data_IF_105754598989
#
_entry.id   IF_105754598989
#
_cell.length_a   1.000
_cell.length_b   1.000
_cell.length_c   1.000
_cell.angle_alpha   90.00
_cell.angle_beta   90.00
_cell.angle_gamma   90.00
#
_symmetry.space_group_name_H-M   'P 1'
#
loop_
_entity.id
_entity.type
_entity.pdbx_description
1 polymer ?
#
# COMPACT_ATOMS: atom_id res chain seq x y z
N UNK A 1 4.81 0.20 2.31
CA UNK A 1 3.94 -0.44 1.52
C UNK A 1 5.20 -1.10 0.18
N UNK A 2 5.85 -0.76 -0.18
CA UNK A 2 6.79 -1.14 -1.37
C UNK A 2 7.89 -1.69 -0.67
N UNK A 3 8.36 -1.55 0.87
CA UNK A 3 9.04 -2.92 1.36
C UNK A 3 8.40 -4.02 1.80
N UNK A 4 7.16 -3.73 2.43
CA UNK A 4 6.01 -4.44 2.22
C UNK A 4 5.97 -5.68 1.57
N UNK A 5 6.15 -5.16 -0.29
CA UNK A 5 5.72 -5.70 -1.40
C UNK A 5 7.18 -6.60 -1.54
N UNK A 6 7.83 -6.00 -1.40
CA UNK A 6 9.49 -6.55 -1.37
C UNK A 6 9.82 -7.69 -0.68
N UNK A 7 8.98 -7.69 0.42
CA UNK A 7 9.01 -8.83 1.84
C UNK A 7 8.08 -10.48 1.27
N UNK A 8 7.16 -9.80 1.04
CA UNK A 8 6.01 -10.32 0.87
C UNK A 8 5.90 -11.35 -0.76
N UNK A 9 6.25 -10.61 -1.76
CA UNK A 9 6.33 -11.20 -3.43
C UNK A 9 5.21 -10.39 -3.62
N UNK A 10 4.56 -9.47 -3.11
CA UNK A 10 2.91 -9.23 -3.37
C UNK A 10 3.07 -8.16 -4.57
N UNK A 11 2.61 -7.58 -5.24
CA UNK A 11 2.78 -6.86 -6.57
C UNK A 11 1.94 -5.76 -5.96
N UNK A 12 2.38 -4.97 -6.39
CA UNK A 12 1.59 -3.54 -6.01
C UNK A 12 1.55 -2.47 -7.10
N UNK A 13 -0.44 -2.29 -7.30
CA UNK A 13 -0.50 -1.24 -8.69
C UNK A 13 -0.10 -0.15 -8.97
N UNK A 14 0.63 -0.18 -10.09
CA UNK A 14 1.08 1.18 -11.00
C UNK A 14 0.38 2.21 -11.02
N UNK A 15 -0.63 1.59 -11.31
CA UNK A 15 -1.62 2.94 -11.49
C UNK A 15 -2.07 3.37 -10.36
N UNK A 16 -1.75 3.46 -9.07
CA UNK A 16 -1.97 4.29 -8.31
C UNK A 16 -0.67 5.04 -7.46
N UNK A 17 -0.41 6.36 -7.45
CA UNK A 17 0.28 7.25 -6.40
C UNK A 17 -0.28 7.24 -5.47
N UNK A 18 0.63 7.12 -4.55
CA UNK A 18 0.73 7.10 -2.98
C UNK A 18 1.51 8.41 -2.55
N UNK A 19 1.00 9.81 -1.70
CA UNK A 19 1.87 10.33 -0.75
C UNK A 19 1.70 10.42 0.33
N UNK A 20 2.30 10.61 1.43
CA UNK A 20 1.63 10.17 3.18
C UNK A 20 2.82 10.48 3.64
N UNK A 21 2.84 11.06 5.22
CA UNK A 21 4.09 10.49 6.51
C UNK A 21 3.09 9.42 7.08
N UNK A 22 3.74 8.16 7.53
CA UNK A 22 3.39 7.65 8.91
C UNK A 22 4.20 7.52 9.98
N UNK A 23 3.33 7.63 11.12
CA UNK A 23 3.70 7.12 12.37
C UNK A 23 4.78 5.58 13.11
N UNK A 24 4.87 5.60 13.63
CA UNK A 24 5.15 4.07 14.11
C UNK A 24 4.32 3.12 14.50
N UNK A 25 2.89 3.35 14.96
CA UNK A 25 1.73 3.09 15.02
C UNK A 25 1.15 2.72 13.55
N UNK A 26 1.47 3.42 12.61
CA UNK A 26 0.94 3.02 10.81
C UNK A 26 -0.06 4.12 10.86
N UNK A 27 -0.52 5.38 11.37
CA UNK A 27 -1.24 6.12 11.16
C UNK A 27 -0.86 6.77 10.19
N UNK A 28 -1.33 7.34 8.98
CA UNK A 28 -0.98 8.64 8.17
C UNK A 28 -1.37 9.84 8.08
N UNK A 29 -0.05 10.54 8.18
CA UNK A 29 -0.23 11.95 8.56
C UNK A 29 -0.51 12.65 7.58
N UNK A 30 -0.49 14.20 7.65
CA UNK A 30 -0.52 15.46 6.65
C UNK A 30 0.46 15.48 6.24
N UNK A 31 0.42 15.75 4.69
CA UNK A 31 1.82 16.30 4.16
C UNK A 31 1.44 17.56 3.46
N UNK A 32 2.46 18.36 3.56
CA UNK A 32 2.38 19.86 2.47
C UNK A 32 2.51 19.32 0.76
N UNK A 33 1.75 20.23 0.22
CA UNK A 33 1.82 19.87 -1.06
C UNK A 33 0.70 19.13 -2.03
N UNK A 34 -0.05 19.29 -1.19
CA UNK A 34 -1.59 17.58 -1.75
C UNK A 34 -1.75 18.10 -3.29
N UNK A 35 -2.27 19.15 -3.32
CA UNK A 35 -2.46 19.61 -4.67
C UNK A 35 -2.17 19.46 -5.90
N UNK A 36 -0.69 19.76 -5.77
CA UNK A 36 -0.04 19.43 -6.58
C UNK A 36 0.72 18.48 -7.16
N UNK A 37 1.05 17.31 -6.10
CA UNK A 37 1.22 16.01 -6.35
C UNK A 37 0.14 15.74 -6.69
N UNK A 38 -1.37 15.70 -6.47
CA UNK A 38 -2.48 14.95 -7.23
C UNK A 38 -2.15 15.56 -8.88
N UNK A 39 -2.41 16.90 -9.05
CA UNK A 39 -2.06 17.24 -10.12
C UNK A 39 -1.00 16.91 -11.25
N UNK A 40 0.10 17.10 -10.58
CA UNK A 40 1.14 16.64 -11.48
C UNK A 40 1.30 14.66 -11.81
N UNK A 41 0.55 13.86 -10.62
CA UNK A 41 0.40 12.40 -11.09
C UNK A 41 -1.16 12.09 -12.30
N UNK A 42 -2.21 13.51 -12.13
CA UNK A 42 -2.86 13.50 -13.14
C UNK A 42 -2.21 13.72 -14.42
N UNK A 43 -1.49 14.81 -14.79
CA UNK A 43 -1.16 15.26 -16.00
C UNK A 43 -0.21 14.34 -16.59
N UNK A 44 0.63 13.28 -15.92
CA UNK A 44 1.50 12.28 -15.97
C UNK A 44 0.52 11.05 -16.83
N UNK A 45 -0.17 10.99 -16.29
CA UNK A 45 -1.68 10.02 -16.36
C UNK A 45 -2.34 9.90 -17.67
N UNK A 46 -2.67 11.43 -18.41
CA UNK A 46 -3.37 12.48 -19.05
C UNK A 46 -2.39 11.72 -20.10
N UNK A 47 -0.84 12.27 -19.57
CA UNK A 47 -0.41 12.29 -20.72
C UNK A 47 -0.18 10.76 -21.62
N UNK A 48 -0.06 10.02 -20.70
CA UNK A 48 0.32 8.33 -21.18
C UNK A 48 -1.32 8.13 -21.54
N UNK A 49 -2.11 8.48 -21.47
CA UNK A 49 -3.32 7.95 -21.58
C UNK A 49 -4.50 7.63 -20.39
N UNK A 50 -5.62 8.01 -19.80
CA UNK A 50 -6.30 7.65 -18.74
C UNK A 50 -7.02 5.99 -19.50
N UNK A 51 -7.17 5.12 -18.44
CA UNK A 51 -7.33 3.95 -18.18
C UNK A 51 -8.49 3.53 -17.12
N UNK A 52 -8.84 4.55 -16.61
CA UNK A 52 -10.41 4.72 -15.52
C UNK A 52 -9.39 4.04 -14.17
N UNK A 53 -8.14 3.43 -13.91
CA UNK A 53 -7.66 2.38 -12.87
C UNK A 53 -6.68 3.71 -12.21
N UNK A 54 -6.36 5.11 -12.74
CA UNK A 54 -5.17 5.83 -11.96
C UNK A 54 -5.84 6.60 -11.07
N UNK A 55 -4.81 6.54 -9.78
CA UNK A 55 -5.68 7.10 -9.25
C UNK A 55 -4.61 7.73 -7.94
N UNK A 56 -4.62 8.62 -6.57
CA UNK A 56 -3.93 9.02 -5.48
C UNK A 56 -4.66 8.97 -4.01
N UNK A 57 -3.83 7.82 -3.41
CA UNK A 57 -3.54 7.75 -2.20
C UNK A 57 -3.09 8.92 -1.75
N UNK A 58 -3.85 9.48 -0.81
CA UNK A 58 -3.32 10.70 -0.12
C UNK A 58 -3.77 10.79 1.80
N UNK A 59 -3.34 11.38 2.78
CA UNK A 59 -3.89 11.37 4.17
C UNK A 59 -5.12 12.01 4.58
N UNK A 60 -5.91 11.27 4.77
CA UNK A 60 -7.51 11.67 5.69
C UNK A 60 -7.35 12.71 6.18
N UNK A 61 -6.20 13.50 6.85
CA UNK A 61 -6.31 14.72 7.51
C UNK A 61 -5.93 15.57 6.10
N UNK A 62 -5.50 15.46 5.01
CA UNK A 62 -5.41 16.46 3.70
C UNK A 62 -6.33 16.57 2.99
N UNK A 63 -7.59 15.93 3.65
CA UNK A 63 -9.16 16.13 2.64
C UNK A 63 -9.52 17.48 2.94
N UNK A 64 -9.46 18.06 3.78
CA UNK A 64 -9.96 19.29 3.96
C UNK A 64 -8.75 20.56 3.11
N UNK A 65 -7.61 20.21 2.75
CA UNK A 65 -6.72 20.96 2.10
C UNK A 65 -6.98 21.01 0.79
N UNK A 66 -7.77 20.16 -0.14
CA UNK A 66 -7.98 19.53 -1.37
C UNK A 66 -9.00 21.17 -1.96
N UNK A 67 -7.81 21.73 -3.04
CA UNK A 67 -8.37 22.74 -3.89
C UNK A 67 -7.90 22.01 -5.30
N UNK A 68 -8.84 21.36 -5.84
CA UNK A 68 -8.32 20.73 -7.00
C UNK A 68 -8.84 21.47 -7.72
N UNK A 69 -8.01 21.48 -9.74
CA UNK A 69 -8.56 22.02 -10.88
C UNK A 69 -10.13 20.91 -11.40
N UNK A 70 -10.68 22.00 -12.11
CA UNK A 70 -11.92 21.61 -12.45
C UNK A 70 -11.74 20.08 -13.46
N UNK A 71 -10.57 20.37 -13.94
CA UNK A 71 -10.34 18.94 -15.24
C UNK A 71 -10.31 17.75 -14.16
N UNK A 72 -9.57 17.74 -13.09
CA UNK A 72 -9.30 16.88 -12.15
C UNK A 72 -11.10 16.94 -11.53
N UNK A 73 -11.62 17.52 -11.15
CA UNK A 73 -13.03 17.20 -10.91
C UNK A 73 -13.54 16.20 -11.75
N UNK A 74 -13.75 16.61 -13.04
CA UNK A 74 -14.48 16.14 -13.95
C UNK A 74 -14.11 14.39 -14.10
N UNK A 75 -13.02 14.38 -14.60
CA UNK A 75 -12.18 13.27 -14.57
C UNK A 75 -12.61 12.57 -13.13
N UNK A 76 -12.93 12.81 -11.62
CA UNK A 76 -13.28 12.14 -10.70
C UNK A 76 -14.61 11.55 -11.05
N UNK A 77 -15.58 12.62 -11.47
CA UNK A 77 -16.89 12.93 -11.54
C UNK A 77 -17.10 11.36 -12.72
N UNK A 78 -16.76 11.44 -13.28
CA UNK A 78 -16.86 10.52 -14.62
C UNK A 78 -16.20 9.34 -14.06
N UNK A 79 -15.38 9.12 -12.99
CA UNK A 79 -14.84 7.42 -12.80
C UNK A 79 -13.17 7.59 -13.71
N UNK A 80 -12.71 8.08 -13.81
CA UNK A 80 -11.41 8.36 -15.48
C UNK A 80 -10.62 8.33 -13.68
N UNK A 81 -10.53 9.26 -12.93
CA UNK A 81 -9.42 9.33 -11.74
C UNK A 81 -10.25 8.85 -10.66
N UNK A 82 -9.07 8.88 -9.74
CA UNK A 82 -9.42 8.31 -8.40
C UNK A 82 -8.89 9.14 -7.37
N UNK A 83 -9.41 9.46 -6.20
CA UNK A 83 -8.91 10.20 -4.82
C UNK A 83 -8.99 9.26 -3.42
N UNK A 84 -8.45 8.44 -3.10
CA UNK A 84 -8.29 7.70 -1.78
C UNK A 84 -7.64 8.23 -0.54
N UNK A 85 -8.88 8.40 0.28
CA UNK A 85 -8.17 9.15 1.44
C UNK A 85 -7.91 7.48 3.10
N UNK A 86 -6.86 7.83 3.01
CA UNK A 86 -6.84 6.91 4.07
C UNK A 86 -5.99 7.31 5.45
N UNK A 87 -6.25 6.60 6.38
CA UNK A 87 -6.14 7.47 7.80
C UNK A 87 -5.08 6.07 8.40
N UNK A 88 -4.79 4.75 7.66
CA UNK A 88 -3.69 3.96 8.34
C UNK A 88 -2.57 3.35 6.83
N UNK A 89 -1.53 2.77 7.08
CA UNK A 89 -0.88 2.08 5.86
C UNK A 89 -1.79 1.06 5.93
N UNK A 90 -2.08 0.29 6.38
CA UNK A 90 -3.12 -1.34 6.18
C UNK A 90 -4.31 -0.80 4.82
N UNK A 91 -4.38 0.26 5.36
CA UNK A 91 -5.63 0.91 4.16
C UNK A 91 -5.06 0.96 2.75
N UNK A 92 -3.91 1.91 2.80
CA UNK A 92 -3.08 2.03 1.36
C UNK A 92 -2.70 0.93 1.00
N UNK A 93 -2.36 -0.99 1.81
CA UNK A 93 -2.14 -1.75 1.88
C UNK A 93 -3.03 -2.69 0.31
N UNK A 94 -4.60 -2.16 1.25
CA UNK A 94 -5.08 -3.10 0.50
C UNK A 94 -5.85 -2.48 -0.67
N UNK A 95 -5.79 -1.01 -0.82
CA UNK A 95 -5.95 -0.35 -2.33
C UNK A 95 -4.42 -0.71 -3.34
N UNK A 96 -3.67 -0.96 -2.67
CA UNK A 96 -2.05 -1.35 -3.77
C UNK A 96 -1.93 -2.82 -3.67
N UNK A 97 -2.10 -3.84 -3.32
CA UNK A 97 -1.77 -5.08 -3.48
C UNK A 97 -3.59 -5.71 -3.55
N UNK A 98 -4.63 -5.21 -3.63
CA UNK A 98 -6.02 -5.73 -3.63
C UNK A 98 -6.25 -6.92 -3.10
N UNK A 99 -5.08 -6.93 -1.63
CA UNK A 99 -5.54 -7.93 -0.97
C UNK A 99 -5.89 -7.19 0.91
N UNK A 100 -6.49 -7.85 1.55
CA UNK A 100 -6.66 -7.20 3.58
C UNK A 100 -5.61 -7.10 3.79
N UNK A 101 -5.12 -6.20 4.32
CA UNK A 101 -3.73 -6.03 4.89
C UNK A 101 -4.04 -7.12 6.19
N UNK A 102 -4.88 -7.58 6.91
CA UNK A 102 -5.41 -8.26 8.22
C UNK A 102 -4.59 -7.51 9.02
N UNK A 103 -5.62 -7.75 10.37
CA UNK A 103 -5.78 -7.34 11.84
C UNK A 103 -4.96 -8.39 12.45
N UNK A 104 -4.31 -8.23 13.41
CA UNK A 104 -3.41 -8.86 14.57
C UNK A 104 -4.85 -9.27 15.40
N UNK A 105 -5.43 -10.50 15.64
CA UNK A 105 -6.40 -11.57 16.18
C UNK A 105 -5.60 -12.14 17.35
N UNK A 106 -5.70 -12.41 18.36
CA UNK A 106 -5.45 -13.85 19.42
C UNK A 106 -3.83 -14.21 19.17
N UNK A 107 -3.35 -12.81 18.85
CA UNK A 107 -1.63 -13.37 18.18
C UNK A 107 -1.17 -13.59 16.80
N UNK A 108 -2.46 -13.44 16.23
CA UNK A 108 -2.01 -14.26 15.07
C UNK A 108 -2.84 -13.42 13.82
N UNK A 109 -2.14 -13.29 12.74
CA UNK A 109 -2.89 -12.44 11.30
C UNK A 109 -3.67 -13.30 10.77
N UNK A 110 -4.56 -12.58 9.93
CA UNK A 110 -5.31 -14.09 8.56
C UNK A 110 -3.89 -14.90 7.81
N UNK A 111 -4.05 -15.80 6.99
CA UNK A 111 -3.05 -16.32 6.75
C UNK A 111 -3.42 -15.74 5.59
N UNK A 112 -4.28 -15.27 4.92
CA UNK A 112 -3.94 -14.72 3.26
C UNK A 112 -4.42 -13.23 3.58
N UNK A 113 -3.83 -13.04 4.72
CA UNK A 113 -3.44 -11.30 4.72
C UNK A 113 -1.86 -10.82 4.29
N UNK A 114 -2.08 -9.48 3.67
CA UNK A 114 -0.77 -8.72 3.47
C UNK A 114 -0.05 -8.84 4.81
N UNK A 115 -0.17 -8.94 5.87
CA UNK A 115 0.78 -9.13 7.25
C UNK A 115 0.91 -10.73 7.69
N UNK A 116 -0.50 -11.37 7.14
CA UNK A 116 0.02 -12.88 7.82
C UNK A 116 1.05 -13.57 6.49
N UNK A 117 0.52 -13.32 5.48
CA UNK A 117 1.89 -13.48 4.51
C UNK A 117 3.29 -12.56 4.73
N UNK A 118 3.42 -11.20 5.01
CA UNK A 118 4.72 -11.00 5.65
C UNK A 118 5.41 -11.40 6.89
N UNK A 119 4.33 -11.70 7.64
CA UNK A 119 5.26 -12.44 9.25
C UNK A 119 5.21 -13.95 8.76
N UNK A 120 5.00 -14.76 7.70
CA UNK A 120 5.57 -15.84 7.63
C UNK A 120 6.77 -15.55 6.96
N UNK A 121 6.38 -14.89 6.02
CA UNK A 121 8.53 -14.48 5.01
C UNK A 121 9.39 -14.11 6.06
N UNK A 122 9.07 -13.44 6.81
CA UNK A 122 10.11 -13.02 8.06
C UNK A 122 10.51 -14.09 8.97
N UNK A 123 9.72 -14.92 9.29
CA UNK A 123 10.29 -16.27 10.23
C UNK A 123 10.95 -17.16 9.04
N UNK A 124 10.75 -17.56 7.83
CA UNK A 124 11.65 -17.93 7.00
C UNK A 124 12.84 -17.24 6.78
N UNK A 125 12.85 -15.64 6.95
CA UNK A 125 14.02 -15.37 6.72
C UNK A 125 15.10 -15.30 8.20
N UNK A 126 14.71 -15.24 9.38
CA UNK A 126 14.90 -15.62 10.26
C UNK A 126 15.26 -16.78 10.75
N UNK A 127 14.53 -17.85 10.25
CA UNK A 127 15.19 -19.23 10.31
C UNK A 127 16.76 -19.09 9.15
N UNK A 128 16.22 -19.21 8.17
CA UNK A 128 17.60 -18.84 7.22
C UNK A 128 18.82 -18.10 7.99
N UNK A 129 18.74 -17.10 8.53
CA UNK A 129 19.53 -16.40 9.39
C UNK A 129 20.09 -16.57 10.43
N UNK A 130 19.22 -17.31 11.23
CA UNK A 130 20.06 -17.78 12.63
C UNK A 130 20.71 -19.45 12.43
N UNK A 131 20.25 -19.96 10.95
CA UNK A 131 21.01 -21.04 11.02
C UNK A 131 20.35 -22.14 11.63
N UNK A 132 19.04 -22.33 11.95
CA UNK A 132 18.37 -23.46 12.02
C UNK A 132 18.64 -24.39 11.34
N UNK A 133 19.68 -25.66 11.92
CA UNK A 133 19.83 -27.02 11.00
C UNK A 133 18.86 -27.89 10.31
N UNK A 134 18.83 -28.24 9.22
CA UNK A 134 18.46 -29.14 9.07
C UNK A 134 19.45 -30.43 9.34
N UNK A 135 18.86 -30.63 10.75
CA UNK A 135 19.84 -31.88 11.26
C UNK A 135 18.47 -32.93 11.84
N UNK A 136 17.46 -32.99 10.52
CA UNK A 136 16.59 -33.87 10.39
C UNK A 136 16.34 -34.44 9.15
N UNK A 137 17.29 -34.84 8.51
CA UNK A 137 17.51 -36.41 7.86
C UNK A 137 19.23 -37.05 7.68
N UNK A 138 18.99 -38.15 8.63
CA UNK A 138 20.06 -39.01 8.81
C UNK A 138 20.16 -39.84 9.93
N UNK A 139 19.06 -40.67 10.19
CA UNK A 139 19.44 -42.14 11.19
C UNK A 139 17.92 -42.88 10.55
N UNK A 140 18.22 -43.30 9.70
CA UNK A 140 17.94 -44.74 9.53
C UNK A 140 18.73 -44.98 8.55
N UNK A 141 19.89 -46.29 9.27
CA UNK A 141 20.77 -47.19 9.30
C UNK A 141 20.86 -48.20 10.05
#
# INVERSE_FOLDING_TARGET
CALISAITSLPISQSIALTGSINQHGDVQAIGGVNEKIEGFFKLCKMRGLTSAQGVIIPKSNQVNLVLDDEILNAVELGKFHIYAVETVDQALNLLMDIAAGELSDGQYPENSVNGIALARLSEIADIVNGDNDEKEHEKE
#
